data_IF_902512879271
#
_entry.id   IF_902512879271
#
_cell.length_a   1.000
_cell.length_b   1.000
_cell.length_c   1.000
_cell.angle_alpha   90.00
_cell.angle_beta   90.00
_cell.angle_gamma   90.00
#
_symmetry.space_group_name_H-M   'P 1'
#
loop_
_entity.id
_entity.type
_entity.pdbx_description
1 polymer ?
#
# COMPACT_ATOMS: atom_id res chain seq x y z
N UNK A 1 -76.52 6.20 27.94
CA UNK A 1 -75.01 6.01 27.18
C UNK A 1 -74.10 6.80 27.50
N UNK A 2 -73.10 6.51 28.22
CA UNK A 2 -72.02 7.26 28.67
C UNK A 2 -70.48 6.74 26.93
N UNK A 3 -69.99 8.00 26.66
CA UNK A 3 -69.11 8.51 25.64
C UNK A 3 -68.03 8.68 26.33
N UNK A 4 -66.89 7.31 26.47
CA UNK A 4 -65.78 7.51 26.72
C UNK A 4 -64.73 8.39 25.52
N UNK A 5 -64.48 9.33 25.87
CA UNK A 5 -63.21 10.14 25.01
C UNK A 5 -61.95 9.48 25.59
N UNK A 6 -61.43 8.62 24.78
CA UNK A 6 -60.19 8.39 25.17
C UNK A 6 -58.79 9.22 24.48
N UNK A 7 -57.70 10.42 24.99
CA UNK A 7 -57.05 10.86 24.67
C UNK A 7 -55.47 10.17 23.91
N UNK A 8 -55.43 10.03 22.96
CA UNK A 8 -54.23 9.45 22.51
C UNK A 8 -52.72 10.66 22.85
N UNK A 9 -52.29 10.26 23.93
CA UNK A 9 -50.80 11.28 24.03
C UNK A 9 -49.65 10.64 23.19
N UNK A 10 -49.69 11.34 21.81
CA UNK A 10 -48.28 11.05 21.10
C UNK A 10 -47.05 11.72 21.83
N UNK A 11 -45.71 10.53 22.24
CA UNK A 11 -44.89 10.88 22.54
C UNK A 11 -44.01 11.51 21.39
N UNK A 12 -43.55 12.87 20.50
CA UNK A 12 -42.64 13.15 20.11
C UNK A 12 -41.20 12.96 20.14
N UNK A 13 -40.85 11.98 20.31
CA UNK A 13 -39.57 11.81 20.65
C UNK A 13 -37.93 12.74 19.73
N UNK A 14 -37.91 13.50 20.51
CA UNK A 14 -36.68 14.32 19.57
C UNK A 14 -35.26 13.90 19.78
N UNK A 15 -34.86 13.18 18.95
CA UNK A 15 -33.49 12.29 18.57
C UNK A 15 -32.68 13.68 18.79
N UNK A 16 -32.51 14.09 19.56
CA UNK A 16 -31.19 15.34 19.48
C UNK A 16 -29.95 14.77 18.62
N UNK A 17 -29.66 14.89 17.30
CA UNK A 17 -28.45 14.75 16.65
C UNK A 17 -27.07 15.46 16.79
N UNK A 18 -26.48 14.68 18.01
CA UNK A 18 -25.03 15.60 18.16
C UNK A 18 -23.94 15.79 17.05
N UNK A 19 -24.19 16.63 15.85
CA UNK A 19 -22.61 16.33 15.39
C UNK A 19 -21.46 15.78 15.96
N UNK A 20 -21.19 14.34 15.34
CA UNK A 20 -20.19 13.72 15.40
C UNK A 20 -18.99 15.01 15.06
N UNK A 21 -18.71 15.70 16.68
CA UNK A 21 -16.83 16.50 16.04
C UNK A 21 -15.89 15.12 15.52
N UNK A 22 -15.80 15.15 14.30
CA UNK A 22 -14.39 14.49 13.83
C UNK A 22 -13.70 14.85 13.96
N UNK A 23 -12.96 13.82 14.84
CA UNK A 23 -11.37 15.02 14.93
C UNK A 23 -10.52 15.32 14.39
N UNK A 24 -10.56 16.36 14.35
CA UNK A 24 -9.32 16.24 13.21
C UNK A 24 -8.08 16.27 13.87
N UNK A 25 -7.02 15.85 12.64
CA UNK A 25 -5.77 15.68 12.94
C UNK A 25 -4.51 16.63 12.44
N UNK A 26 -3.92 17.40 13.30
CA UNK A 26 -2.88 18.54 12.79
C UNK A 26 -1.62 16.91 11.86
N UNK A 27 -0.97 18.05 11.12
CA UNK A 27 0.07 17.35 10.59
C UNK A 27 1.54 17.47 11.28
N UNK A 28 1.12 16.60 12.57
CA UNK A 28 2.29 16.07 13.85
C UNK A 28 2.14 15.61 14.48
N UNK A 29 3.25 14.30 14.58
CA UNK A 29 2.99 13.18 15.66
C UNK A 29 1.97 13.20 16.85
N UNK A 30 1.75 14.54 17.25
CA UNK A 30 0.78 14.33 18.82
C UNK A 30 -0.22 14.93 18.17
N UNK A 31 -0.51 14.80 17.60
CA UNK A 31 -1.81 14.92 17.41
C UNK A 31 -2.04 13.50 16.49
N UNK A 32 -1.34 13.01 15.39
CA UNK A 32 -1.49 11.82 15.08
C UNK A 32 -1.43 10.70 15.99
N UNK A 33 -0.66 10.83 16.33
CA UNK A 33 -0.89 9.62 17.83
C UNK A 33 -1.90 9.08 18.75
N UNK A 34 -2.41 10.22 18.70
CA UNK A 34 -4.16 10.34 19.61
C UNK A 34 -4.61 9.14 18.64
N UNK A 35 -5.04 9.26 17.39
CA UNK A 35 -5.33 8.34 16.46
C UNK A 35 -5.76 7.09 17.10
N UNK A 36 -7.04 6.32 17.77
CA UNK A 36 -7.55 4.57 17.81
C UNK A 36 -7.26 3.96 17.06
N UNK A 37 -6.53 3.23 17.42
CA UNK A 37 -6.50 1.26 16.50
C UNK A 37 -7.98 1.27 15.91
N UNK A 38 -8.81 1.24 14.78
CA UNK A 38 -9.74 0.39 14.22
C UNK A 38 -9.88 -0.89 14.81
N UNK A 39 -10.73 -1.10 15.69
CA UNK A 39 -11.16 -2.24 15.92
C UNK A 39 -10.92 -3.43 15.23
N UNK A 40 -11.49 -3.59 14.57
CA UNK A 40 -11.53 -4.89 13.25
C UNK A 40 -10.04 -5.17 13.25
N UNK A 41 -9.09 -4.39 12.87
CA UNK A 41 -7.54 -5.27 12.81
C UNK A 41 -7.32 -5.18 14.35
N UNK A 42 -7.20 -5.32 15.42
CA UNK A 42 -7.51 -5.72 16.76
C UNK A 42 -7.55 -7.12 16.84
N UNK A 43 -9.25 -7.30 16.73
CA UNK A 43 -10.11 -8.65 16.38
C UNK A 43 -9.19 -9.68 15.19
N UNK A 44 -8.65 -8.89 14.21
CA UNK A 44 -8.32 -9.86 12.97
C UNK A 44 -7.47 -10.89 13.13
N UNK A 45 -5.98 -10.38 14.07
CA UNK A 45 -4.79 -11.35 14.26
C UNK A 45 -4.23 -11.60 13.59
N UNK A 46 -4.35 -12.37 12.63
CA UNK A 46 -4.01 -13.02 11.80
C UNK A 46 -4.35 -12.73 10.02
N UNK A 47 -3.03 -11.81 9.36
CA UNK A 47 -3.11 -11.58 7.48
C UNK A 47 -2.29 -12.09 7.07
N UNK A 48 -2.46 -11.86 5.47
CA UNK A 48 -1.50 -12.84 4.95
C UNK A 48 -0.53 -11.25 4.07
N UNK A 49 0.55 -11.89 3.89
CA UNK A 49 1.09 -10.43 2.96
C UNK A 49 1.80 -11.73 1.84
N UNK A 50 1.63 -10.41 0.51
CA UNK A 50 2.06 -10.87 -0.28
C UNK A 50 3.15 -10.55 -1.11
N UNK A 51 4.46 -10.80 -1.22
CA UNK A 51 5.69 -9.92 -2.03
C UNK A 51 5.56 -10.77 -3.34
N UNK A 52 4.66 -10.02 -4.54
CA UNK A 52 5.07 -10.73 -5.72
C UNK A 52 5.12 -9.26 -6.79
N UNK A 53 5.65 -9.43 -7.85
CA UNK A 53 6.78 -8.84 -8.43
C UNK A 53 7.33 -9.18 -9.77
N UNK A 54 7.64 -7.91 -10.64
CA UNK A 54 9.11 -8.24 -11.55
C UNK A 54 10.18 -9.05 -11.15
N UNK A 55 10.58 -8.96 -9.84
CA UNK A 55 11.38 -9.96 -9.02
C UNK A 55 10.86 -11.26 -9.06
N UNK A 56 9.64 -11.18 -8.60
CA UNK A 56 9.82 -12.88 -8.87
C UNK A 56 9.43 -13.92 -10.21
N UNK A 57 10.10 -13.59 -11.30
CA UNK A 57 10.13 -14.02 -12.68
C UNK A 57 11.51 -14.42 -12.43
N UNK A 58 12.64 -13.78 -12.07
CA UNK A 58 14.32 -14.68 -12.12
C UNK A 58 14.15 -15.67 -10.98
N UNK A 59 12.81 -15.55 -10.31
CA UNK A 59 12.87 -17.00 -9.01
C UNK A 59 14.18 -17.15 -8.87
N UNK A 60 15.05 -16.10 -8.22
CA UNK A 60 16.54 -16.40 -7.51
C UNK A 60 16.84 -15.75 -6.08
N UNK A 61 17.17 -16.10 -5.59
CA UNK A 61 17.10 -15.21 -4.18
C UNK A 61 16.04 -14.60 -3.64
N UNK A 62 15.77 -13.58 -3.45
CA UNK A 62 14.69 -12.44 -3.07
C UNK A 62 14.12 -11.73 -3.92
N UNK A 63 12.95 -10.95 -3.55
CA UNK A 63 12.91 -10.04 -3.77
C UNK A 63 13.61 -8.54 -3.85
N UNK A 64 14.85 -8.59 -3.61
CA UNK A 64 16.19 -7.98 -3.28
C UNK A 64 16.87 -7.98 -4.66
N UNK A 65 16.38 -9.18 -5.41
CA UNK A 65 17.31 -9.42 -6.25
C UNK A 65 17.53 -8.46 -7.54
N UNK A 66 16.95 -7.24 -7.82
CA UNK A 66 17.96 -6.26 -8.83
C UNK A 66 18.99 -5.73 -7.59
N UNK A 67 18.46 -5.05 -6.53
CA UNK A 67 19.32 -4.86 -5.32
C UNK A 67 21.09 -6.03 -5.70
N UNK A 68 20.64 -6.66 -5.53
CA UNK A 68 21.90 -7.69 -5.27
C UNK A 68 22.52 -8.19 -6.50
N UNK A 69 22.48 -7.95 -7.60
CA UNK A 69 22.61 -7.72 -8.72
C UNK A 69 23.09 -6.77 -9.39
N UNK A 70 22.70 -4.90 -8.78
CA UNK A 70 23.22 -4.18 -9.80
C UNK A 70 23.70 -2.95 -8.61
N UNK A 71 23.29 -3.26 -7.34
CA UNK A 71 23.27 -2.53 -5.86
C UNK A 71 24.71 -2.12 -5.82
N UNK A 72 25.18 -1.33 -4.66
CA UNK A 72 26.31 -1.23 -4.47
C UNK A 72 27.46 -2.15 -3.86
N UNK A 73 26.84 -3.55 -3.79
CA UNK A 73 27.54 -4.65 -3.48
C UNK A 73 26.82 -5.78 -4.20
N UNK A 74 27.04 -5.72 -5.51
CA UNK A 74 26.41 -7.13 -5.81
C UNK A 74 27.02 -8.62 -5.40
N UNK A 75 25.72 -8.96 -5.25
CA UNK A 75 26.05 -10.56 -5.16
C UNK A 75 26.92 -11.60 -6.00
N UNK A 76 27.90 -11.83 -5.58
CA UNK A 76 28.21 -12.72 -7.09
C UNK A 76 27.62 -14.14 -7.67
N UNK A 77 26.54 -14.24 -6.55
CA UNK A 77 25.78 -15.71 -6.93
C UNK A 77 24.51 -15.12 -8.15
N UNK A 78 24.09 -13.89 -7.74
CA UNK A 78 23.25 -13.25 -8.74
C UNK A 78 23.96 -12.99 -9.97
N UNK A 79 24.97 -12.36 -9.79
CA UNK A 79 25.84 -12.16 -11.01
C UNK A 79 26.26 -13.22 -11.72
N UNK A 80 26.96 -14.13 -11.01
CA UNK A 80 26.81 -15.27 -12.18
C UNK A 80 25.54 -16.19 -12.71
N UNK A 81 24.73 -15.97 -11.97
CA UNK A 81 23.50 -16.55 -12.34
C UNK A 81 22.51 -15.65 -13.53
N UNK A 82 22.73 -14.12 -13.63
CA UNK A 82 22.76 -13.67 -14.47
C UNK A 82 23.61 -13.73 -15.67
N UNK A 83 24.47 -14.34 -15.65
CA UNK A 83 25.97 -14.10 -16.75
C UNK A 83 25.95 -15.52 -17.20
N UNK A 84 25.00 -16.66 -16.56
CA UNK A 84 24.57 -17.88 -17.24
C UNK A 84 23.63 -17.93 -18.04
N UNK A 85 22.03 -17.57 -17.24
CA UNK A 85 20.88 -17.47 -17.62
C UNK A 85 20.63 -16.87 -18.75
N UNK A 86 21.08 -15.31 -18.69
CA UNK A 86 20.43 -14.31 -19.51
C UNK A 86 21.40 -13.84 -20.80
N UNK A 87 21.41 -13.02 -21.96
CA UNK A 87 22.36 -11.97 -22.71
C UNK A 87 23.05 -11.07 -21.99
N UNK A 88 24.49 -10.90 -21.83
CA UNK A 88 25.40 -10.07 -21.48
C UNK A 88 24.58 -8.70 -21.20
N UNK A 89 23.94 -8.16 -22.66
CA UNK A 89 22.89 -6.72 -22.53
C UNK A 89 21.75 -7.03 -21.99
N UNK A 90 20.97 -7.78 -21.41
CA UNK A 90 20.00 -7.93 -20.57
C UNK A 90 19.80 -6.98 -19.13
N UNK A 91 19.16 -5.85 -18.74
CA UNK A 91 18.57 -5.68 -18.02
C UNK A 91 17.41 -6.11 -17.38
N UNK A 92 17.44 -5.59 -16.08
CA UNK A 92 16.17 -5.75 -15.16
C UNK A 92 14.64 -5.12 -16.00
N UNK A 93 14.96 -4.02 -16.50
CA UNK A 93 13.82 -3.92 -16.82
C UNK A 93 12.93 -4.73 -18.36
N UNK A 94 13.76 -5.77 -18.72
CA UNK A 94 13.61 -6.66 -19.84
C UNK A 94 12.71 -7.89 -19.26
N UNK A 95 13.09 -8.08 -17.56
CA UNK A 95 12.02 -9.10 -17.07
C UNK A 95 10.49 -8.57 -16.59
N UNK A 96 10.26 -7.25 -17.02
CA UNK A 96 8.64 -6.97 -17.04
C UNK A 96 7.78 -7.46 -17.88
N UNK A 97 8.57 -7.85 -19.32
CA UNK A 97 7.49 -7.94 -20.62
C UNK A 97 8.02 -10.48 -19.99
N UNK A 98 8.01 -10.50 -19.10
CA UNK A 98 8.35 -11.59 -19.18
C UNK A 98 7.35 -12.07 -17.89
N UNK A 99 7.16 -10.90 -16.79
CA UNK A 99 5.59 -10.96 -15.75
C UNK A 99 4.62 -11.12 -16.34
N UNK A 100 4.33 -12.47 -16.83
CA UNK A 100 2.81 -12.37 -17.56
C UNK A 100 1.77 -12.74 -16.73
N UNK A 101 1.77 -13.32 -15.56
CA UNK A 101 0.75 -13.55 -14.54
C UNK A 101 -0.27 -14.29 -15.29
N UNK A 102 0.21 -15.35 -15.96
CA UNK A 102 -0.94 -16.37 -17.17
C UNK A 102 -1.88 -16.82 -16.05
N UNK A 103 -1.36 -17.51 -15.47
CA UNK A 103 -2.39 -18.30 -14.67
C UNK A 103 -2.97 -17.34 -13.16
N UNK A 104 -2.78 -16.39 -13.06
CA UNK A 104 -3.05 -15.37 -11.98
C UNK A 104 -4.79 -15.40 -11.73
N UNK A 105 -5.14 -15.91 -11.02
CA UNK A 105 -6.76 -16.06 -10.79
C UNK A 105 -7.45 -15.01 -9.47
N UNK A 106 -7.57 -14.38 -9.35
CA UNK A 106 -7.72 -13.57 -7.71
C UNK A 106 -9.17 -14.05 -7.09
N UNK A 107 -9.90 -14.80 -8.23
CA UNK A 107 -11.15 -15.45 -7.38
C UNK A 107 -10.53 -17.06 -6.23
N UNK A 108 -9.51 -17.63 -7.25
CA UNK A 108 -9.21 -18.37 -6.27
C UNK A 108 -8.39 -18.21 -5.04
N UNK A 109 -7.32 -17.03 -5.11
CA UNK A 109 -6.78 -16.40 -4.30
C UNK A 109 -7.84 -16.06 -3.12
N UNK A 110 -8.60 -15.48 -3.38
CA UNK A 110 -9.52 -14.98 -2.27
C UNK A 110 -10.05 -16.10 -1.30
N UNK A 111 -10.61 -17.02 -2.40
CA UNK A 111 -10.85 -18.57 -1.40
C UNK A 111 -9.96 -19.28 -1.05
N UNK A 112 -9.15 -19.11 -1.55
CA UNK A 112 -7.69 -19.65 -0.41
C UNK A 112 -7.57 -18.77 0.66
N UNK A 113 -7.43 -17.91 0.77
CA UNK A 113 -7.17 -16.97 2.08
C UNK A 113 -8.38 -17.01 2.68
N UNK A 114 -9.25 -16.85 2.39
CA UNK A 114 -10.71 -17.28 3.25
C UNK A 114 -10.58 -18.62 4.03
N UNK A 115 -9.89 -19.66 3.31
CA UNK A 115 -10.44 -21.35 3.76
C UNK A 115 -8.80 -21.01 4.47
N UNK A 116 -7.54 -20.49 4.88
CA UNK A 116 -6.53 -20.29 5.87
C UNK A 116 -7.02 -19.86 6.77
N UNK A 117 -7.94 -18.84 7.07
CA UNK A 117 -8.69 -18.38 7.95
C UNK A 117 -8.07 -16.79 8.62
N UNK A 118 -6.97 -16.63 7.59
CA UNK A 118 -6.95 -14.97 7.46
C UNK A 118 -7.49 -13.90 7.63
N UNK A 119 -7.83 -12.98 8.43
CA UNK A 119 -8.96 -12.03 8.13
C UNK A 119 -8.06 -9.84 7.40
N UNK A 120 -6.84 -10.41 7.03
CA UNK A 120 -6.64 -9.16 6.10
C UNK A 120 -5.81 -9.90 5.18
N UNK A 121 -5.71 -9.06 3.91
CA UNK A 121 -4.86 -9.86 3.35
C UNK A 121 -3.89 -8.15 2.66
N UNK A 122 -2.75 -8.25 2.55
CA UNK A 122 -1.41 -7.10 1.92
C UNK A 122 -1.14 -7.56 0.81
N UNK A 123 -1.29 -7.11 -0.30
CA UNK A 123 -0.50 -7.05 -1.44
C UNK A 123 0.46 -6.11 -1.86
N UNK A 124 1.69 -6.38 -2.41
CA UNK A 124 2.97 -5.43 -2.69
C UNK A 124 2.28 -4.78 -3.79
N UNK A 125 1.86 -3.71 -3.47
CA UNK A 125 1.46 -2.71 -4.93
C UNK A 125 2.18 -2.35 -5.97
N UNK A 126 3.56 -2.01 -4.94
CA UNK A 126 4.74 -1.59 -5.40
C UNK A 126 6.24 -1.52 -4.31
N UNK A 127 7.30 -2.52 -4.96
CA UNK A 127 8.36 -2.72 -4.18
C UNK A 127 9.58 -2.04 -4.18
N UNK A 128 10.46 -1.71 -3.86
CA UNK A 128 11.68 -0.74 -4.08
C UNK A 128 12.27 -1.02 -5.86
N UNK A 129 11.88 -2.29 -6.02
CA UNK A 129 12.07 -2.08 -7.84
C UNK A 129 11.08 -0.82 -8.47
N UNK A 130 10.39 -0.19 -7.91
CA UNK A 130 9.36 0.80 -8.40
C UNK A 130 8.34 -0.02 -9.62
N UNK A 131 8.61 -1.06 -9.70
CA UNK A 131 7.12 -1.36 -10.48
C UNK A 131 5.76 -1.62 -9.99
N UNK A 132 4.59 -0.99 -10.61
CA UNK A 132 3.44 -0.57 -9.84
C UNK A 132 2.41 -1.64 -10.38
N UNK A 133 1.73 -2.46 -9.52
CA UNK A 133 0.58 -3.63 -9.96
C UNK A 133 -0.60 -3.37 -9.99
N UNK A 134 -0.44 -2.14 -10.21
CA UNK A 134 -1.73 -1.30 -10.95
C UNK A 134 -1.14 -0.24 -12.06
N UNK A 135 -2.34 0.60 -12.96
CA UNK A 135 -1.73 1.74 -14.35
C UNK A 135 -1.79 2.76 -13.51
N UNK A 136 -0.65 2.66 -12.90
CA UNK A 136 -0.70 4.10 -12.16
C UNK A 136 -0.42 5.31 -13.45
N UNK A 137 -0.49 7.13 -12.79
CA UNK A 137 -0.60 7.65 -13.38
C UNK A 137 1.16 8.54 -13.51
N UNK A 138 1.85 7.78 -12.53
CA UNK A 138 2.95 8.46 -11.83
C UNK A 138 4.19 7.19 -12.67
N UNK A 139 3.84 5.99 -12.77
CA UNK A 139 4.68 4.66 -13.49
C UNK A 139 4.36 4.81 -14.86
N UNK A 140 4.32 5.38 -15.42
CA UNK A 140 4.31 5.25 -17.28
C UNK A 140 5.60 4.50 -17.52
N UNK A 141 4.81 2.97 -18.45
CA UNK A 141 6.11 2.24 -19.44
C UNK A 141 6.64 1.42 -18.09
N UNK A 142 6.21 1.43 -16.49
CA UNK A 142 6.54 0.59 -15.59
C UNK A 142 5.56 0.22 -14.65
N UNK A 143 4.65 -0.47 -14.90
CA UNK A 143 3.94 -0.74 -14.52
C UNK A 143 2.99 -2.01 -14.72
N UNK A 144 2.12 -2.92 -14.36
CA UNK A 144 1.41 -4.21 -14.54
C UNK A 144 0.53 -3.79 -15.67
N UNK A 145 -0.21 -3.20 -15.88
CA UNK A 145 -1.35 -2.77 -17.80
C UNK A 145 -0.05 -2.08 -18.57
N UNK A 146 1.23 -1.30 -18.27
CA UNK A 146 1.60 -1.05 -19.62
C UNK A 146 2.63 -2.16 -19.90
N UNK A 147 3.09 -2.95 -19.20
CA UNK A 147 4.10 -4.13 -19.70
C UNK A 147 3.59 -5.30 -19.06
N UNK A 148 4.28 -6.26 -19.55
CA UNK A 148 3.67 -7.96 -18.70
C UNK A 148 2.27 -8.59 -18.71
N UNK A 149 1.42 -8.03 -18.08
CA UNK A 149 0.26 -8.57 -17.81
C UNK A 149 -0.77 -8.30 -18.72
N UNK A 150 -0.46 -6.85 -19.13
CA UNK A 150 -1.70 -5.96 -19.58
C UNK A 150 -3.05 -6.06 -18.76
N UNK A 151 -2.91 -5.97 -17.00
CA UNK A 151 -3.62 -6.00 -16.52
C UNK A 151 -3.66 -5.52 -15.09
N UNK A 152 -4.46 -4.91 -14.72
CA UNK A 152 -4.91 -4.28 -13.55
C UNK A 152 -4.85 -5.25 -11.89
N UNK A 153 -3.71 -5.80 -11.67
CA UNK A 153 -3.49 -7.22 -11.17
C UNK A 153 -3.85 -6.86 -9.35
N UNK A 154 -3.49 -5.53 -8.79
CA UNK A 154 -3.83 -5.08 -7.43
C UNK A 154 -5.54 -4.53 -7.58
N UNK A 155 -6.10 -4.55 -8.81
CA UNK A 155 -7.46 -3.93 -8.54
C UNK A 155 -8.40 -5.30 -8.45
N UNK A 156 -7.96 -6.07 -9.45
CA UNK A 156 -8.70 -7.62 -9.69
C UNK A 156 -8.51 -8.20 -7.80
N UNK A 157 -7.46 -8.09 -7.42
CA UNK A 157 -7.50 -8.91 -6.17
C UNK A 157 -8.41 -8.28 -5.31
N UNK A 158 -8.39 -6.74 -5.26
CA UNK A 158 -9.17 -6.06 -4.41
C UNK A 158 -10.54 -6.29 -4.38
N UNK A 159 -10.95 -6.22 -5.66
CA UNK A 159 -12.18 -6.76 -6.29
C UNK A 159 -12.89 -7.82 -5.84
N UNK A 160 -11.69 -8.88 -6.20
CA UNK A 160 -12.24 -10.42 -5.48
C UNK A 160 -12.26 -10.45 -4.00
N UNK A 161 -11.18 -9.91 -3.33
CA UNK A 161 -11.78 -10.38 -1.60
C UNK A 161 -12.70 -9.58 -1.54
N UNK A 162 -13.44 -8.29 -1.83
CA UNK A 162 -14.54 -7.63 -1.68
C UNK A 162 -15.81 -8.57 -1.90
N UNK A 163 -15.67 -8.59 -3.17
CA UNK A 163 -16.97 -9.75 -3.86
C UNK A 163 -17.17 -10.93 -3.15
N UNK A 164 -16.39 -11.87 -2.41
CA UNK A 164 -16.48 -13.28 -1.94
C UNK A 164 -16.24 -13.37 -0.95
N UNK A 165 -15.28 -13.14 -0.12
CA UNK A 165 -14.88 -13.09 1.17
C UNK A 165 -15.36 -12.02 2.47
N UNK A 166 -15.20 -12.37 3.77
CA UNK A 166 -15.36 -11.56 4.76
C UNK A 166 -13.73 -10.56 5.20
N UNK A 167 -13.10 -11.01 4.41
CA UNK A 167 -11.19 -10.34 4.26
C UNK A 167 -11.37 -8.89 4.32
N UNK A 168 -10.56 -8.59 4.62
CA UNK A 168 -10.10 -7.17 4.98
C UNK A 168 -9.25 -6.74 3.81
N UNK A 169 -9.32 -6.29 2.71
CA UNK A 169 -8.45 -5.93 1.74
C UNK A 169 -7.31 -4.25 2.21
N UNK A 170 -6.00 -4.64 2.44
CA UNK A 170 -4.99 -3.82 2.43
C UNK A 170 -3.71 -3.68 1.24
N UNK A 171 -3.14 -3.60 1.56
CA UNK A 171 -2.05 -3.08 0.15
C UNK A 171 -0.55 -2.53 1.14
N UNK A 172 0.32 -3.12 0.49
CA UNK A 172 1.93 -2.78 0.72
C UNK A 172 2.24 -1.78 -0.08
N UNK A 173 2.92 -0.73 0.19
CA UNK A 173 3.77 0.56 -0.89
C UNK A 173 5.12 1.06 -0.55
N UNK A 174 6.07 0.34 -0.98
CA UNK A 174 7.68 1.02 -0.43
C UNK A 174 7.78 2.39 -0.91
N UNK A 175 8.12 3.01 0.55
CA UNK A 175 8.27 4.30 -0.04
C UNK A 175 9.56 5.15 -0.83
N UNK A 176 10.54 3.96 -0.98
CA UNK A 176 11.36 4.34 -1.76
C UNK A 176 11.68 3.82 -3.12
N UNK A 177 12.41 3.99 -4.42
CA UNK A 177 13.10 3.28 -5.36
C UNK A 177 14.13 3.17 -5.36
N UNK A 178 14.54 1.61 -5.59
CA UNK A 178 16.29 1.75 -5.60
C UNK A 178 16.92 2.58 -6.12
N UNK A 179 17.19 2.48 -7.96
CA UNK A 179 17.15 3.20 -9.05
C UNK A 179 16.67 4.27 -9.63
N UNK A 180 15.61 4.95 -8.97
CA UNK A 180 14.46 6.20 -9.01
C UNK A 180 15.42 7.05 -9.46
N UNK A 181 15.72 8.10 -10.23
CA UNK A 181 16.51 9.09 -10.73
C UNK A 181 16.25 10.10 -9.88
N UNK A 182 15.24 10.12 -9.38
CA UNK A 182 14.69 11.75 -8.01
C UNK A 182 15.25 11.47 -6.74
N UNK A 183 14.80 10.08 -6.43
CA UNK A 183 15.44 9.71 -5.47
C UNK A 183 17.02 9.25 -5.36
N UNK A 184 17.63 9.21 -6.19
CA UNK A 184 19.08 9.11 -6.00
C UNK A 184 19.85 10.56 -6.14
N UNK A 185 18.61 11.37 -6.64
CA UNK A 185 19.20 13.00 -6.65
C UNK A 185 19.26 13.44 -5.05
N UNK A 186 17.87 12.69 -4.98
CA UNK A 186 17.63 13.22 -3.54
C UNK A 186 18.66 12.71 -2.18
N UNK A 187 19.04 11.63 -2.30
CA UNK A 187 20.02 10.72 -1.58
C UNK A 187 21.40 11.48 -1.69
N UNK A 188 21.50 11.89 -3.06
CA UNK A 188 23.23 12.44 -3.41
C UNK A 188 23.43 14.02 -2.62
N UNK A 189 22.44 14.31 -2.58
CA UNK A 189 22.17 15.72 -2.01
C UNK A 189 22.23 16.25 -0.25
N UNK A 190 21.86 14.17 0.34
CA UNK A 190 21.69 14.35 1.47
C UNK A 190 20.36 14.40 2.12
N UNK A 191 18.84 14.29 0.45
CA UNK A 191 17.74 14.36 1.59
C UNK A 191 17.36 15.48 1.83
N UNK A 192 17.84 16.60 0.79
CA UNK A 192 17.73 18.04 1.38
C UNK A 192 16.52 18.70 0.48
N UNK A 193 16.67 18.06 -0.66
CA UNK A 193 15.22 18.25 -1.45
C UNK A 193 14.10 17.44 -1.68
N UNK A 194 12.89 17.31 -1.59
CA UNK A 194 11.97 16.16 -1.46
C UNK A 194 11.20 16.10 -3.01
N UNK A 195 12.26 15.87 -3.99
CA UNK A 195 11.69 15.84 -5.55
C UNK A 195 11.14 14.53 -5.63
N UNK A 196 11.68 13.61 -5.30
CA UNK A 196 11.08 12.31 -4.86
C UNK A 196 9.98 11.82 -4.55
N UNK A 197 9.54 12.42 -3.29
CA UNK A 197 8.13 12.42 -2.74
C UNK A 197 7.45 12.86 -3.14
N UNK A 198 7.39 13.69 -3.32
CA UNK A 198 6.21 14.60 -4.17
C UNK A 198 6.01 14.55 -5.69
N UNK A 199 7.23 14.06 -6.15
CA UNK A 199 6.94 13.76 -8.10
C UNK A 199 6.79 12.32 -7.85
N UNK A 200 6.59 11.07 -6.83
CA UNK A 200 6.34 9.83 -6.85
C UNK A 200 5.56 9.53 -5.84
N UNK A 201 6.41 9.09 -4.58
CA UNK A 201 5.79 8.81 -3.50
C UNK A 201 4.25 8.82 -3.23
N UNK A 202 4.12 10.38 -2.64
CA UNK A 202 3.02 10.66 -2.00
C UNK A 202 1.48 10.52 -3.53
N UNK A 203 1.94 11.23 -4.54
CA UNK A 203 1.11 11.24 -5.21
C UNK A 203 0.55 9.46 -5.87
N UNK A 204 1.59 8.72 -5.84
CA UNK A 204 1.13 6.92 -5.93
C UNK A 204 -0.02 6.71 -4.52
N UNK A 205 0.63 7.03 -3.66
CA UNK A 205 -0.02 6.16 -2.45
C UNK A 205 -1.61 7.12 -1.83
N UNK A 206 -1.52 8.56 -2.85
CA UNK A 206 -2.94 9.04 -2.93
C UNK A 206 -3.97 8.12 -4.01
N UNK A 207 -3.57 8.25 -4.79
CA UNK A 207 -4.20 7.53 -6.07
C UNK A 207 -4.58 6.40 -5.82
N UNK A 208 -3.81 5.27 -5.12
CA UNK A 208 -3.84 3.89 -4.60
C UNK A 208 -4.76 4.13 -3.27
N UNK A 209 -4.81 4.95 -2.82
CA UNK A 209 -5.81 5.21 -1.58
C UNK A 209 -7.14 5.46 -2.31
N UNK A 210 -7.19 6.19 -3.11
CA UNK A 210 -8.50 6.83 -3.99
C UNK A 210 -9.03 6.20 -4.56
N UNK A 211 -8.43 5.21 -5.10
CA UNK A 211 -8.99 4.15 -5.86
C UNK A 211 -9.23 2.92 -5.62
N UNK A 212 -8.11 2.26 -4.55
CA UNK A 212 -8.57 1.04 -4.01
C UNK A 212 -9.26 0.80 -2.89
N UNK A 213 -9.47 1.51 -2.28
CA UNK A 213 -9.50 1.89 -0.40
C UNK A 213 -9.62 1.25 0.08
N UNK A 214 -7.94 0.95 0.35
CA UNK A 214 -6.98 -0.46 1.24
C UNK A 214 -7.53 0.27 2.36
N UNK A 215 -8.20 -0.83 3.04
CA UNK A 215 -7.97 -0.84 4.99
C UNK A 215 -6.79 -0.78 5.73
N UNK A 216 -5.20 -1.11 4.90
CA UNK A 216 -4.45 -1.59 5.63
C UNK A 216 -3.59 -0.45 4.61
N UNK A 217 -2.70 0.32 4.92
CA UNK A 217 -1.18 0.79 4.23
C UNK A 217 -0.01 0.45 4.97
N UNK A 218 0.69 -0.85 4.25
CA UNK A 218 2.10 -1.10 4.87
C UNK A 218 3.17 -0.34 3.75
N UNK A 219 3.53 0.64 4.91
CA UNK A 219 4.58 1.27 4.16
C UNK A 219 5.78 0.76 4.34
N UNK A 220 6.90 0.68 4.17
CA UNK A 220 8.32 0.21 4.07
C UNK A 220 9.73 1.15 3.13
N UNK A 221 10.76 0.93 3.60
CA UNK A 221 11.77 1.80 2.83
C UNK A 221 12.04 2.98 3.22
N UNK A 222 11.75 3.47 4.90
CA UNK A 222 11.90 4.96 5.20
C UNK A 222 13.33 5.15 5.69
N UNK A 223 13.75 3.88 6.06
CA UNK A 223 14.81 3.91 6.98
C UNK A 223 16.18 4.76 6.34
N UNK A 224 16.46 5.40 5.40
CA UNK A 224 17.56 6.11 5.00
C UNK A 224 17.06 7.46 4.44
N UNK A 225 15.96 7.91 5.34
CA UNK A 225 15.48 9.52 5.28
C UNK A 225 14.43 9.18 6.55
N UNK A 226 14.33 11.09 7.16
CA UNK A 226 13.46 10.93 7.86
C UNK A 226 12.09 11.36 7.59
N UNK A 227 11.28 11.10 8.74
CA UNK A 227 9.71 11.67 8.43
C UNK A 227 9.42 12.64 7.78
N UNK A 228 10.21 13.70 7.88
CA UNK A 228 9.96 15.26 7.19
C UNK A 228 10.34 15.36 5.47
N UNK A 229 11.50 14.69 5.11
CA UNK A 229 11.99 14.13 3.76
C UNK A 229 10.67 13.35 3.15
N UNK A 230 10.10 12.32 3.58
CA UNK A 230 8.93 11.62 2.87
C UNK A 230 7.55 12.52 3.44
N UNK A 231 7.98 13.87 4.17
CA UNK A 231 6.06 14.71 4.24
C UNK A 231 5.17 13.65 4.62
N UNK A 232 5.67 12.17 5.84
CA UNK A 232 4.98 11.10 6.24
C UNK A 232 3.45 12.06 7.15
N UNK A 233 3.73 12.65 8.05
CA UNK A 233 3.08 13.56 8.96
C UNK A 233 1.84 13.89 7.95
N UNK A 234 2.04 15.04 6.98
CA UNK A 234 1.19 15.43 5.78
C UNK A 234 0.30 14.52 5.39
N UNK A 235 1.17 13.68 4.62
CA UNK A 235 0.15 12.30 4.36
C UNK A 235 -0.95 11.89 5.07
N UNK A 236 -0.46 11.53 6.48
CA UNK A 236 -1.12 10.94 7.09
C UNK A 236 -2.51 11.94 8.05
N UNK A 237 -2.13 13.13 7.98
CA UNK A 237 -3.09 14.26 8.36
C UNK A 237 -4.00 14.30 7.05
N UNK A 238 -3.87 13.88 5.93
CA UNK A 238 -4.84 13.91 4.73
C UNK A 238 -5.40 12.51 5.06
N UNK A 239 -4.43 11.87 5.04
CA UNK A 239 -4.98 10.38 5.18
C UNK A 239 -6.65 9.67 6.16
N UNK A 240 -6.05 10.86 7.55
CA UNK A 240 -6.94 10.26 8.53
C UNK A 240 -8.37 11.84 8.54
N UNK A 241 -8.22 12.97 8.06
CA UNK A 241 -8.95 13.61 7.63
C UNK A 241 -9.91 13.65 6.47
N UNK A 242 -9.49 13.25 5.51
CA UNK A 242 -9.92 13.53 3.93
C UNK A 242 -9.95 12.13 3.34
N UNK A 243 -9.37 11.41 3.65
CA UNK A 243 -9.55 10.30 2.06
C UNK A 243 -10.44 9.66 2.53
N UNK A 244 -11.36 8.45 1.50
CA UNK A 244 -12.30 7.43 1.40
C UNK A 244 -12.27 6.51 2.45
N UNK A 245 -10.73 6.51 3.52
CA UNK A 245 -10.91 5.10 4.32
C UNK A 245 -10.29 5.86 5.83
N UNK A 246 -10.38 7.19 6.39
CA UNK A 246 -10.11 7.80 7.02
C UNK A 246 -10.61 7.29 8.61
N UNK A 247 -11.83 5.89 8.29
CA UNK A 247 -12.34 6.11 9.41
C UNK A 247 -12.28 4.26 9.96
N UNK A 248 -11.60 3.33 8.62
CA UNK A 248 -10.82 2.31 8.83
C UNK A 248 -9.36 1.96 8.88
N UNK A 249 -8.67 2.62 7.76
CA UNK A 249 -7.39 2.67 7.60
C UNK A 249 -6.60 2.29 8.75
N UNK A 250 -5.54 1.39 9.10
CA UNK A 250 -4.49 0.93 9.69
C UNK A 250 -3.11 0.93 8.76
N UNK A 251 -2.69 2.42 9.30
CA UNK A 251 -0.62 2.07 8.90
C UNK A 251 -0.09 1.41 9.30
N UNK A 252 1.45 1.69 9.25
CA UNK A 252 2.59 0.92 10.02
C UNK A 252 3.47 1.83 10.29
N UNK A 253 4.48 1.40 11.15
CA UNK A 253 5.31 2.06 11.97
C UNK A 253 6.13 3.13 10.97
N UNK A 254 6.41 2.53 9.90
CA UNK A 254 7.41 2.98 8.71
C UNK A 254 7.20 4.12 7.96
N UNK A 255 5.89 5.26 8.40
CA UNK A 255 5.90 6.33 8.30
C UNK A 255 6.37 7.37 9.57
N UNK A 256 6.95 6.92 10.48
CA UNK A 256 7.44 7.44 11.19
C UNK A 256 9.13 7.54 11.25
N UNK A 257 10.28 8.56 11.72
CA UNK A 257 11.60 8.07 11.51
C UNK A 257 12.07 6.79 11.73
N UNK A 258 12.89 5.89 10.69
CA UNK A 258 13.39 4.93 10.54
C UNK A 258 14.02 4.96 12.07
N UNK A 259 14.40 5.63 13.19
CA UNK A 259 14.91 5.33 14.51
C UNK A 259 13.61 5.39 15.72
N UNK A 260 12.42 5.10 15.41
CA UNK A 260 11.47 5.22 16.17
C UNK A 260 11.30 3.41 16.17
N UNK A 261 12.30 2.74 17.09
CA UNK A 261 11.96 2.02 17.81
C UNK A 261 10.96 1.99 19.06
N UNK A 262 9.65 2.04 19.29
CA UNK A 262 8.85 1.84 20.09
C UNK A 262 8.34 0.44 20.66
#
# INVERSE_FOLDING_TARGET
MQLLTTVLFVVVLYCSILPFSQQQYTPDWKSLDTRPLPAWYDESKIGIFIHWGVFSVPSFESEWFWWDWKGSSPSPAAVAFMNKTYPSDWTYADFASQFRAEFYNPNEWADIFAASGAKYVVLTSKHHEGFTMWPSKYSFNWNAMDVGPKRDLLGDLANAIRNRTDIVFGLYHSMYEWFHPLYLEDKKNGFKTQMFPFGKTLPELKEIVETYKPSVIWSDGDWEASDEYWNSTGFLAWLYNESPVRDTVVRTISFENGNSKK
#
